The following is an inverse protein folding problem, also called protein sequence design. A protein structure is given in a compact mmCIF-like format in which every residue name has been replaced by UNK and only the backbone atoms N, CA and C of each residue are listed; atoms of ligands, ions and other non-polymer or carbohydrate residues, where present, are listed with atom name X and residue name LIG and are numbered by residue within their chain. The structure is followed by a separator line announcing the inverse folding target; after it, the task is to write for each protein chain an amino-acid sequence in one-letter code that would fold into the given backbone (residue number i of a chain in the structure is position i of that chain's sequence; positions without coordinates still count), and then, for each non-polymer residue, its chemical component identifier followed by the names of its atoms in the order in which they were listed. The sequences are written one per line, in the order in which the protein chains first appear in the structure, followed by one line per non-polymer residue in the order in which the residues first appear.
data_IF_233958260292
#
_entry.id   IF_233958260292
#
_cell.length_a   1.000
_cell.length_b   1.000
_cell.length_c   1.000
_cell.angle_alpha   90.00
_cell.angle_beta   90.00
_cell.angle_gamma   90.00
#
_symmetry.space_group_name_H-M   'P 1'
#
loop_
_entity.id
_entity.type
_entity.pdbx_description
1 polymer ?
#
# COMPACT_ATOMS: atom_id res chain seq x y z
N UNK A 1 1.80 61.09 -5.16
CA UNK A 1 1.18 59.84 -5.68
C UNK A 1 1.50 58.98 -4.62
N UNK A 2 1.52 58.81 -3.61
CA UNK A 2 1.56 58.05 -2.20
C UNK A 2 1.95 56.25 -2.74
N UNK A 3 3.21 55.39 -2.70
CA UNK A 3 3.37 54.10 -2.83
C UNK A 3 2.67 53.45 -1.74
N UNK A 4 1.57 52.39 -2.16
CA UNK A 4 1.11 51.75 -1.32
C UNK A 4 1.92 50.57 -0.94
N UNK A 5 3.01 50.39 0.18
CA UNK A 5 3.69 49.39 0.21
C UNK A 5 3.12 48.22 1.18
N UNK A 6 2.55 47.76 0.84
CA UNK A 6 2.40 46.20 1.71
C UNK A 6 3.38 45.73 2.30
N UNK A 7 3.00 45.74 3.50
CA UNK A 7 3.41 45.26 4.79
C UNK A 7 3.47 43.88 4.81
N UNK A 8 4.70 43.09 5.04
CA UNK A 8 5.05 41.59 4.93
C UNK A 8 3.60 41.13 5.87
N UNK A 9 2.98 40.04 5.06
CA UNK A 9 2.70 39.09 6.32
C UNK A 9 3.26 38.04 7.18
N UNK A 10 3.90 38.90 8.84
CA UNK A 10 4.57 37.98 9.57
C UNK A 10 3.88 37.11 10.03
N UNK A 11 3.66 35.73 10.34
CA UNK A 11 2.96 34.66 10.97
C UNK A 11 2.47 34.99 12.60
N UNK A 12 1.55 34.96 13.03
CA UNK A 12 1.54 35.32 14.14
C UNK A 12 1.15 33.50 14.38
N UNK A 13 2.43 33.15 15.46
CA UNK A 13 2.53 31.92 16.40
C UNK A 13 1.81 32.73 17.97
N UNK A 14 0.84 32.09 18.29
CA UNK A 14 0.46 32.21 19.57
C UNK A 14 1.24 31.46 20.60
N UNK A 15 2.53 32.50 20.64
CA UNK A 15 3.48 32.17 21.75
C UNK A 15 2.27 32.32 23.13
N UNK A 16 2.11 31.46 23.84
CA UNK A 16 1.55 30.84 25.15
C UNK A 16 0.63 30.23 25.39
N UNK A 17 1.07 28.56 25.81
CA UNK A 17 0.72 27.32 26.25
C UNK A 17 0.37 28.16 27.84
N UNK A 18 -0.38 28.25 28.41
CA UNK A 18 -1.20 28.33 29.78
C UNK A 18 -0.26 27.02 30.93
N UNK A 19 -0.13 27.33 31.46
CA UNK A 19 0.72 26.04 32.54
C UNK A 19 -0.51 25.46 32.89
N UNK A 20 -0.04 24.52 33.00
CA UNK A 20 -1.87 23.66 33.38
C UNK A 20 -1.78 23.26 34.88
N UNK A 21 -2.66 24.48 35.49
CA UNK A 21 -3.11 23.83 36.47
C UNK A 21 -2.99 22.33 37.31
N UNK A 22 -2.32 22.06 38.78
CA UNK A 22 -2.09 21.23 39.12
C UNK A 22 -3.40 20.47 39.61
N UNK A 23 -3.41 18.78 38.82
CA UNK A 23 -4.61 17.77 38.69
C UNK A 23 -5.05 17.34 40.47
N UNK A 24 -6.55 17.65 40.54
CA UNK A 24 -6.91 17.14 41.75
C UNK A 24 -6.54 15.66 42.54
N UNK A 25 -7.09 15.41 43.27
CA UNK A 25 -6.72 13.79 43.58
C UNK A 25 -7.57 13.01 43.11
N UNK A 26 -7.13 11.46 42.25
CA UNK A 26 -7.89 11.12 41.91
C UNK A 26 -8.89 9.99 43.28
N UNK A 27 -10.74 10.02 43.29
CA UNK A 27 -11.01 9.66 44.02
C UNK A 27 -10.34 8.16 43.95
N UNK A 28 -10.70 7.01 44.99
CA UNK A 28 -10.06 5.68 44.74
C UNK A 28 -11.73 5.21 44.67
N UNK A 29 -11.53 4.69 43.15
CA UNK A 29 -12.60 3.72 42.59
C UNK A 29 -12.42 1.97 43.26
N UNK A 30 -13.74 1.86 44.19
CA UNK A 30 -13.91 0.53 44.79
C UNK A 30 -13.54 -0.48 43.84
N UNK A 31 -12.85 -0.64 44.45
CA UNK A 31 -12.21 -2.43 43.59
C UNK A 31 -13.47 -3.26 43.94
N UNK A 32 -14.73 -3.95 42.98
CA UNK A 32 -15.11 -5.06 43.30
C UNK A 32 -14.37 -5.98 42.76
N UNK A 33 -14.26 -7.67 43.93
CA UNK A 33 -13.90 -8.42 43.68
C UNK A 33 -14.73 -9.27 42.78
N UNK A 34 -13.72 -9.63 41.75
CA UNK A 34 -14.52 -11.03 40.49
C UNK A 34 -14.60 -11.95 41.23
N UNK A 35 -15.80 -12.84 40.96
CA UNK A 35 -16.08 -14.49 41.59
C UNK A 35 -14.70 -15.30 40.67
N UNK A 36 -14.64 -16.34 41.71
CA UNK A 36 -13.36 -17.57 41.14
C UNK A 36 -14.31 -18.05 40.13
N UNK A 37 -13.27 -18.02 38.89
CA UNK A 37 -13.86 -18.97 37.50
C UNK A 37 -13.46 -20.39 38.33
N UNK A 38 -14.78 -21.11 37.87
CA UNK A 38 -14.78 -22.41 38.28
C UNK A 38 -14.08 -22.97 37.21
N UNK A 39 -13.29 -24.08 37.79
CA UNK A 39 -12.68 -25.07 36.79
C UNK A 39 -13.34 -25.62 35.97
N UNK A 40 -13.18 -25.92 34.69
CA UNK A 40 -13.45 -27.14 33.57
C UNK A 40 -12.72 -28.16 33.83
N UNK A 41 -13.55 -29.31 33.67
CA UNK A 41 -12.61 -30.28 33.46
C UNK A 41 -11.77 -30.80 32.11
N UNK A 42 -10.74 -31.52 32.27
CA UNK A 42 -9.86 -32.35 31.49
C UNK A 42 -10.05 -32.59 30.23
N UNK A 43 -10.09 -32.00 28.71
CA UNK A 43 -10.18 -31.80 27.47
C UNK A 43 -9.12 -33.53 26.91
N UNK A 44 -9.95 -34.64 27.20
CA UNK A 44 -9.29 -35.76 26.63
C UNK A 44 -8.50 -35.26 25.00
N UNK A 45 -7.54 -35.97 25.33
CA UNK A 45 -6.82 -35.60 24.53
C UNK A 45 -6.89 -37.11 23.35
N UNK A 46 -7.59 -36.51 21.90
CA UNK A 46 -7.92 -37.68 21.02
C UNK A 46 -6.52 -36.98 19.82
N UNK A 47 -5.86 -38.32 19.93
CA UNK A 47 -4.76 -38.60 19.04
C UNK A 47 -4.95 -39.28 17.97
N UNK A 48 -5.45 -38.34 16.74
CA UNK A 48 -5.25 -38.88 15.49
C UNK A 48 -5.17 -37.51 15.02
N UNK A 49 -3.83 -37.68 14.25
CA UNK A 49 -3.64 -36.83 13.32
C UNK A 49 -3.14 -37.42 11.87
N UNK A 50 -4.07 -37.13 11.24
CA UNK A 50 -3.29 -37.79 9.47
C UNK A 50 -2.46 -37.38 9.24
N UNK A 51 -2.16 -38.45 8.24
CA UNK A 51 -0.11 -37.92 8.17
C UNK A 51 -0.38 -36.41 7.35
N UNK A 52 0.80 -36.16 7.13
CA UNK A 52 1.06 -34.74 6.93
C UNK A 52 1.05 -34.73 5.49
N UNK A 53 0.57 -34.12 4.64
CA UNK A 53 -0.22 -34.24 3.47
C UNK A 53 1.54 -32.86 3.20
N UNK A 54 2.04 -33.41 2.19
CA UNK A 54 3.23 -32.78 1.52
C UNK A 54 2.82 -31.38 1.19
N UNK A 55 3.55 -30.12 1.36
CA UNK A 55 3.43 -28.62 1.44
C UNK A 55 2.76 -28.49 -0.09
N UNK A 56 1.38 -27.62 -0.16
CA UNK A 56 1.19 -27.16 -1.66
C UNK A 56 2.49 -26.94 -2.33
N UNK A 57 2.65 -26.99 -3.76
CA UNK A 57 3.35 -26.78 -4.79
C UNK A 57 2.82 -24.65 -4.75
N UNK A 58 4.17 -24.20 -4.89
CA UNK A 58 3.87 -22.44 -4.80
C UNK A 58 2.74 -22.09 -6.19
N UNK A 59 1.61 -21.69 -5.64
CA UNK A 59 0.75 -20.89 -6.68
C UNK A 59 1.20 -20.27 -7.74
N UNK A 60 1.42 -20.94 -8.98
CA UNK A 60 1.64 -20.04 -10.09
C UNK A 60 0.82 -19.14 -10.58
N UNK A 61 0.70 -18.37 -10.89
CA UNK A 61 -0.21 -17.09 -10.81
C UNK A 61 -0.98 -17.43 -12.36
N UNK A 62 -1.96 -17.82 -11.89
CA UNK A 62 -2.87 -17.90 -13.34
C UNK A 62 -3.33 -17.02 -13.85
N UNK A 63 -4.07 -16.73 -15.44
CA UNK A 63 -4.20 -15.59 -15.71
C UNK A 63 -5.64 -15.09 -14.95
N UNK A 64 -5.57 -14.07 -14.86
CA UNK A 64 -7.03 -13.87 -14.15
C UNK A 64 -8.75 -13.60 -14.83
N UNK A 65 -9.24 -14.15 -14.42
CA UNK A 65 -10.89 -14.44 -15.44
C UNK A 65 -11.13 -13.15 -15.29
N UNK A 66 -12.09 -12.33 -15.65
CA UNK A 66 -12.66 -11.34 -16.05
C UNK A 66 -12.81 -10.56 -17.19
N UNK A 67 -13.27 -9.24 -17.34
CA UNK A 67 -13.37 -8.42 -18.75
C UNK A 67 -12.37 -7.22 -18.57
N UNK A 68 -11.76 -7.44 -18.10
CA UNK A 68 -10.13 -6.41 -18.02
C UNK A 68 -9.16 -6.57 -18.35
N UNK A 69 -8.26 -5.35 -19.24
CA UNK A 69 -6.95 -5.77 -20.28
C UNK A 69 -5.49 -6.22 -19.42
N UNK A 70 -5.56 -7.30 -19.71
CA UNK A 70 -4.09 -7.86 -19.48
C UNK A 70 -3.14 -7.86 -20.04
N UNK A 71 -1.94 -6.97 -19.31
CA UNK A 71 -0.75 -7.01 -19.98
C UNK A 71 0.73 -7.56 -19.41
N UNK A 72 2.19 -8.33 -19.93
CA UNK A 72 2.39 -8.49 -19.58
C UNK A 72 4.20 -8.00 -20.01
N UNK A 73 4.85 -7.58 -18.98
CA UNK A 73 6.13 -6.51 -19.41
C UNK A 73 7.22 -7.54 -18.77
N UNK A 74 8.50 -7.79 -19.31
CA UNK A 74 9.53 -8.32 -19.04
C UNK A 74 10.51 -7.33 -18.90
N UNK A 75 11.33 -7.33 -17.57
CA UNK A 75 12.51 -6.41 -17.45
C UNK A 75 13.07 -6.57 -17.92
N UNK A 76 14.20 -5.90 -18.38
CA UNK A 76 13.98 -4.12 -18.51
C UNK A 76 13.76 -3.63 -19.28
N UNK A 77 13.06 -3.59 -20.37
CA UNK A 77 12.27 -3.60 -21.63
C UNK A 77 11.30 -1.89 -20.69
N UNK A 78 11.41 -1.04 -21.91
CA UNK A 78 10.95 -0.05 -21.50
C UNK A 78 9.73 -0.18 -22.16
N UNK A 79 8.52 -0.63 -21.58
CA UNK A 79 6.78 -0.60 -22.54
C UNK A 79 6.15 1.12 -22.41
N UNK A 80 6.04 0.86 -23.85
CA UNK A 80 4.96 2.15 -24.39
C UNK A 80 3.75 2.64 -23.73
N UNK A 81 3.39 3.11 -22.58
CA UNK A 81 2.24 3.52 -21.77
C UNK A 81 1.38 3.98 -23.14
N UNK A 82 0.34 2.83 -23.20
CA UNK A 82 -0.28 2.78 -24.03
C UNK A 82 -1.80 3.59 -23.49
N UNK A 83 -1.73 4.79 -24.74
CA UNK A 83 -3.00 5.59 -24.48
C UNK A 83 -4.31 4.83 -24.41
N UNK A 84 -4.96 5.01 -23.47
CA UNK A 84 -6.15 5.01 -22.68
C UNK A 84 -7.61 4.83 -24.15
N UNK A 85 -7.74 3.27 -24.40
CA UNK A 85 -8.97 3.74 -25.60
C UNK A 85 -10.26 3.60 -24.92
N UNK A 86 -11.04 4.81 -25.91
CA UNK A 86 -12.10 5.16 -24.77
C UNK A 86 -13.21 3.53 -25.31
N UNK A 87 -13.46 3.04 -24.16
CA UNK A 87 -14.51 2.18 -23.95
C UNK A 87 -15.64 2.27 -24.30
N UNK A 88 -16.71 1.82 -24.87
CA UNK A 88 -17.89 1.89 -25.93
C UNK A 88 -18.82 1.84 -24.56
N UNK A 89 -18.74 2.30 -23.49
CA UNK A 89 -20.37 2.82 -22.89
C UNK A 89 -20.29 4.08 -22.05
N UNK A 90 -20.02 5.26 -22.69
CA UNK A 90 -21.26 6.38 -22.10
C UNK A 90 -20.65 7.31 -21.47
N UNK A 91 -19.31 7.03 -20.85
CA UNK A 91 -19.05 8.01 -19.54
C UNK A 91 -17.40 7.80 -19.69
N UNK A 92 -16.44 8.76 -20.58
CA UNK A 92 -15.08 8.70 -19.74
C UNK A 92 -14.53 8.51 -19.01
N UNK A 93 -13.96 8.16 -18.23
CA UNK A 93 -13.27 8.40 -16.92
C UNK A 93 -12.38 9.50 -17.08
N UNK A 94 -12.37 10.08 -15.55
CA UNK A 94 -12.18 10.89 -15.23
C UNK A 94 -10.56 11.07 -14.99
N UNK A 95 -9.50 10.18 -15.12
CA UNK A 95 -8.67 9.51 -15.25
C UNK A 95 -8.53 7.88 -14.49
N UNK A 96 -7.27 8.20 -14.22
CA UNK A 96 -6.77 6.32 -13.40
C UNK A 96 -6.26 6.80 -12.65
N UNK A 97 -6.36 5.47 -11.74
CA UNK A 97 -5.53 4.99 -10.47
C UNK A 97 -4.48 4.30 -10.72
N UNK A 98 -3.47 4.37 -10.29
CA UNK A 98 -2.23 2.85 -10.84
C UNK A 98 -1.71 2.41 -9.40
N UNK A 99 -2.10 1.51 -8.87
CA UNK A 99 -1.12 0.56 -7.52
C UNK A 99 -0.27 -0.52 -8.04
N UNK A 100 0.85 -0.20 -7.48
CA UNK A 100 1.65 -1.04 -7.72
C UNK A 100 1.66 -2.28 -6.19
N UNK A 101 1.46 -3.08 -6.99
CA UNK A 101 1.52 -4.33 -5.92
C UNK A 101 2.59 -5.10 -5.69
N UNK A 102 3.59 -5.96 -5.07
CA UNK A 102 4.93 -6.65 -5.22
C UNK A 102 5.61 -6.58 -3.75
N UNK A 103 6.44 -7.27 -4.01
CA UNK A 103 7.34 -7.02 -2.36
C UNK A 103 8.16 -6.17 -2.33
N UNK A 104 8.99 -5.82 -1.39
CA UNK A 104 10.22 -5.04 -1.29
C UNK A 104 11.30 -5.68 -1.84
N UNK A 105 12.24 -4.53 -3.12
CA UNK A 105 13.15 -5.92 -3.89
C UNK A 105 12.62 -5.75 -5.23
N UNK A 106 11.31 -6.23 -5.72
CA UNK A 106 10.34 -6.42 -6.37
C UNK A 106 10.60 -5.55 -7.95
N UNK A 107 11.13 -4.28 -7.52
CA UNK A 107 11.76 -3.66 -8.23
C UNK A 107 10.78 -1.86 -8.92
N UNK A 108 9.69 -1.80 -8.51
CA UNK A 108 8.80 -1.05 -8.60
C UNK A 108 8.84 0.56 -8.36
N UNK A 109 9.98 1.02 -7.70
CA UNK A 109 10.58 1.95 -7.24
C UNK A 109 11.36 2.76 -9.13
N UNK A 110 12.24 1.76 -9.36
CA UNK A 110 12.87 1.56 -10.67
C UNK A 110 11.43 1.75 -11.55
N UNK A 111 11.21 0.39 -11.64
CA UNK A 111 9.65 0.76 -13.02
C UNK A 111 9.44 1.99 -13.07
N UNK A 112 8.69 2.99 -11.80
CA UNK A 112 8.23 4.66 -11.74
C UNK A 112 9.43 5.44 -12.11
N UNK A 113 10.69 4.97 -11.72
CA UNK A 113 12.02 6.02 -12.64
C UNK A 113 12.33 6.15 -13.42
N UNK A 114 12.04 4.88 -14.20
CA UNK A 114 12.47 4.55 -15.54
C UNK A 114 11.30 5.84 -16.67
N UNK A 115 9.80 5.65 -15.89
CA UNK A 115 9.26 5.99 -16.60
C UNK A 115 8.95 7.55 -16.54
N UNK A 116 10.12 8.41 -15.52
CA UNK A 116 9.62 9.79 -15.06
C UNK A 116 8.48 10.16 -14.19
N UNK A 117 7.85 9.23 -13.51
CA UNK A 117 6.83 8.82 -12.86
C UNK A 117 7.42 9.16 -11.50
N UNK A 118 6.92 10.02 -10.90
CA UNK A 118 6.67 10.18 -9.55
C UNK A 118 5.51 9.50 -8.54
N UNK A 119 5.47 8.88 -8.16
CA UNK A 119 4.35 7.82 -7.16
C UNK A 119 4.15 8.64 -6.19
N UNK A 120 2.84 8.30 -5.58
CA UNK A 120 2.59 8.00 -3.85
C UNK A 120 3.06 7.16 -3.21
N UNK A 121 4.54 7.45 -2.34
CA UNK A 121 5.03 6.21 -2.06
C UNK A 121 4.72 6.53 -0.45
N UNK A 122 4.81 5.36 -0.06
CA UNK A 122 4.84 5.44 1.35
C UNK A 122 5.74 5.51 1.50
N UNK A 123 7.38 5.33 1.45
CA UNK A 123 8.76 5.76 2.00
C UNK A 123 8.97 7.51 1.95
N UNK A 124 8.17 7.52 1.08
CA UNK A 124 8.83 9.23 0.68
C UNK A 124 7.63 10.07 1.74
N UNK A 125 6.39 9.24 2.55
CA UNK A 125 5.63 10.15 3.20
C UNK A 125 6.24 9.81 4.64
N UNK A 126 7.06 8.62 4.77
CA UNK A 126 7.73 8.22 6.02
C UNK A 126 9.19 9.36 6.16
N UNK A 127 9.54 9.54 4.79
CA UNK A 127 10.80 10.56 5.21
C UNK A 127 10.22 12.12 5.26
N UNK A 128 9.10 12.60 4.88
CA UNK A 128 8.64 13.75 5.05
C UNK A 128 8.18 14.07 6.29
N UNK A 129 7.70 13.01 6.56
CA UNK A 129 6.90 13.13 8.51
C UNK A 129 7.88 12.97 9.36
N UNK A 130 8.55 12.04 8.95
CA UNK A 130 9.68 11.34 10.43
C UNK A 130 11.07 11.39 10.36
N UNK A 131 11.39 12.58 8.58
CA UNK A 131 12.79 12.30 8.57
C UNK A 131 13.73 11.01 8.81
N UNK A 132 12.81 9.79 8.73
CA UNK A 132 13.27 8.32 8.96
C UNK A 132 12.37 7.93 7.69
N UNK A 133 13.26 6.81 6.68
CA UNK A 133 12.36 5.89 5.70
C UNK A 133 12.16 4.88 6.75
N UNK A 134 12.63 4.19 7.70
CA UNK A 134 12.47 3.09 8.39
C UNK A 134 11.54 3.07 9.35
N UNK A 135 10.90 4.04 9.72
CA UNK A 135 9.96 4.30 11.36
C UNK A 135 8.68 3.41 10.63
N UNK A 136 8.25 2.61 11.00
CA UNK A 136 7.04 1.84 11.55
C UNK A 136 6.33 1.84 12.54
N UNK A 137 6.50 2.34 13.54
CA UNK A 137 5.56 2.90 14.62
C UNK A 137 4.47 3.15 14.44
N UNK A 138 4.09 3.87 12.91
CA UNK A 138 3.00 5.65 12.48
C UNK A 138 2.58 4.71 11.48
N UNK A 139 2.90 3.33 11.07
CA UNK A 139 2.36 3.20 9.46
C UNK A 139 1.03 3.37 9.72
N UNK A 140 -0.09 3.22 10.60
CA UNK A 140 -1.45 3.21 10.19
C UNK A 140 -1.67 5.18 9.82
N UNK A 141 -0.77 6.09 10.50
CA UNK A 141 -0.87 7.69 9.67
C UNK A 141 0.13 7.87 8.55
N UNK A 142 1.51 6.73 7.93
CA UNK A 142 1.52 6.95 6.68
C UNK A 142 0.29 6.71 5.73
N UNK A 143 0.16 5.72 5.86
CA UNK A 143 -1.55 5.14 4.93
C UNK A 143 -2.66 6.05 5.40
N UNK A 144 -2.87 6.51 6.39
CA UNK A 144 -4.17 7.61 5.97
C UNK A 144 -3.78 8.77 5.53
N UNK A 145 -2.27 9.33 5.63
CA UNK A 145 -1.79 10.49 4.97
C UNK A 145 -1.51 10.19 3.63
N UNK A 146 -1.04 8.76 3.17
CA UNK A 146 -1.27 8.57 2.04
C UNK A 146 -2.68 8.69 0.87
N UNK A 147 -3.49 7.96 1.62
CA UNK A 147 -5.22 8.12 1.42
C UNK A 147 -5.59 9.67 0.75
N UNK A 148 -5.20 10.35 1.87
CA UNK A 148 -5.82 11.54 1.84
C UNK A 148 -5.03 12.79 0.64
N UNK A 149 -3.90 12.23 0.83
CA UNK A 149 -3.16 13.15 -0.53
C UNK A 149 -3.33 12.06 -1.93
N UNK A 150 -4.01 11.04 -2.04
CA UNK A 150 -4.76 10.60 -2.89
C UNK A 150 -6.06 10.94 -3.38
N UNK A 151 -7.22 11.32 -2.26
CA UNK A 151 -8.20 11.97 -2.51
C UNK A 151 -7.54 13.64 -3.13
N UNK A 152 -6.85 14.08 -2.66
CA UNK A 152 -6.59 15.78 -3.12
C UNK A 152 -6.83 15.67 -4.24
N UNK A 153 -5.99 14.51 -4.99
CA UNK A 153 -5.45 14.64 -6.52
C UNK A 153 -6.32 14.32 -7.02
N UNK A 154 -7.62 13.48 -6.76
CA UNK A 154 -8.66 12.85 -7.24
C UNK A 154 -9.88 13.99 -7.17
N UNK A 155 -10.11 14.84 -6.06
CA UNK A 155 -10.79 15.94 -6.02
C UNK A 155 -10.25 17.33 -6.98
N UNK A 156 -8.91 17.32 -7.68
CA UNK A 156 -8.26 18.24 -8.57
C UNK A 156 -8.51 17.75 -9.67
N UNK A 157 -8.98 16.77 -9.72
CA UNK A 157 -9.13 16.34 -11.22
C UNK A 157 -7.78 15.58 -12.02
N UNK A 158 -6.50 15.66 -11.09
CA UNK A 158 -5.84 15.05 -11.62
C UNK A 158 -5.74 14.06 -12.79
N UNK A 159 -5.37 13.91 -13.44
CA UNK A 159 -5.52 12.56 -14.94
C UNK A 159 -5.09 11.09 -14.61
N UNK A 160 -4.08 11.23 -14.01
CA UNK A 160 -2.84 10.15 -13.60
C UNK A 160 -2.34 10.24 -12.12
N UNK A 161 -2.83 9.08 -11.39
CA UNK A 161 -2.89 8.94 -9.89
C UNK A 161 -1.84 7.99 -9.70
N UNK A 162 -0.64 7.55 -9.30
CA UNK A 162 0.21 6.33 -9.14
C UNK A 162 0.28 6.18 -7.51
N UNK A 163 -0.01 5.44 -6.87
CA UNK A 163 0.29 4.37 -5.75
C UNK A 163 2.04 4.00 -5.25
N UNK A 164 2.51 3.78 -4.82
CA UNK A 164 3.66 3.00 -4.62
C UNK A 164 3.80 2.16 -2.89
N UNK A 165 3.35 1.42 -2.75
CA UNK A 165 2.99 0.89 -1.75
C UNK A 165 3.16 -0.99 -2.00
N UNK A 166 3.39 -1.88 -1.21
CA UNK A 166 3.60 -3.11 -1.58
C UNK A 166 1.99 -4.04 -1.74
N UNK A 167 1.12 -3.38 -0.89
CA UNK A 167 -0.70 -3.75 -1.55
C UNK A 167 -0.79 -5.07 -1.57
N UNK A 168 -0.36 -6.29 -0.99
CA UNK A 168 -0.05 -7.53 -0.53
C UNK A 168 -1.49 -7.94 -0.66
N UNK A 169 -2.18 -7.55 0.05
CA UNK A 169 -3.81 -7.87 0.35
C UNK A 169 -4.55 -7.59 -0.73
N UNK A 170 -6.03 -8.22 -1.01
CA UNK A 170 -6.93 -7.87 -1.44
C UNK A 170 -7.78 -6.63 -0.94
N UNK A 171 -7.33 -6.88 1.04
CA UNK A 171 -8.00 -5.99 1.55
C UNK A 171 -7.66 -4.44 1.50
N UNK A 172 -6.69 -4.71 1.41
CA UNK A 172 -5.50 -3.02 1.52
C UNK A 172 -5.85 -2.42 0.12
N UNK A 173 -5.96 -3.21 -1.26
CA UNK A 173 -6.19 -3.03 -2.59
C UNK A 173 -7.67 -2.03 -2.27
N UNK A 174 -9.05 -3.02 -1.98
CA UNK A 174 -10.08 -2.39 -1.89
C UNK A 174 -10.29 -0.89 -1.72
N UNK A 175 -9.56 -0.47 -0.44
CA UNK A 175 -9.47 0.46 -0.15
C UNK A 175 -9.42 1.79 -1.16
N UNK A 176 -8.42 1.38 -2.03
CA UNK A 176 -7.75 2.29 -3.47
C UNK A 176 -9.18 1.78 -3.85
N UNK A 177 -9.57 1.14 -4.57
CA UNK A 177 -10.23 0.64 -5.57
C UNK A 177 -11.70 1.58 -5.26
N UNK A 178 -12.05 1.64 -4.32
CA UNK A 178 -13.29 1.83 -3.50
C UNK A 178 -12.89 3.38 -3.63
N UNK A 179 -12.07 4.17 -3.10
CA UNK A 179 -11.97 5.21 -3.23
C UNK A 179 -11.84 5.98 -4.92
N UNK A 180 -11.39 5.62 -5.52
CA UNK A 180 -10.94 5.94 -6.88
C UNK A 180 -12.24 6.14 -7.04
N UNK A 181 -12.70 4.78 -7.56
CA UNK A 181 -14.14 4.56 -8.32
C UNK A 181 -15.41 5.40 -7.80
N UNK A 182 -15.39 5.48 -6.43
CA UNK A 182 -16.36 6.34 -5.61
C UNK A 182 -16.01 8.50 -6.54
N UNK A 183 -14.76 8.47 -6.95
CA UNK A 183 -14.58 9.83 -7.86
C UNK A 183 -15.03 9.90 -9.47
N UNK A 184 -14.92 8.42 -10.15
CA UNK A 184 -15.29 8.34 -11.24
C UNK A 184 -14.05 7.97 -11.78
N UNK A 185 -13.10 7.85 -11.36
CA UNK A 185 -11.90 7.24 -11.77
C UNK A 185 -11.54 5.52 -12.02
N UNK A 186 -10.77 5.35 -13.18
CA UNK A 186 -10.75 3.51 -13.29
C UNK A 186 -9.27 3.14 -12.20
N UNK A 187 -9.10 2.14 -12.12
CA UNK A 187 -8.13 1.60 -11.30
C UNK A 187 -7.54 0.34 -12.22
N UNK A 188 -6.00 0.62 -11.99
CA UNK A 188 -5.07 0.04 -13.01
C UNK A 188 -4.14 -0.79 -11.89
N UNK A 189 -3.79 -2.31 -11.95
CA UNK A 189 -3.04 -2.78 -11.60
C UNK A 189 -1.62 -3.19 -12.18
N UNK A 190 -0.35 -2.44 -11.35
CA UNK A 190 1.14 -3.16 -12.04
C UNK A 190 1.60 -4.32 -11.09
N UNK A 191 1.40 -5.54 -11.33
CA UNK A 191 1.77 -6.64 -10.46
C UNK A 191 3.21 -7.07 -10.57
N UNK A 192 4.28 -6.90 -9.49
CA UNK A 192 5.36 -7.28 -9.46
C UNK A 192 5.55 -8.55 -9.43
N UNK A 193 5.31 -9.44 -10.58
CA UNK A 193 5.50 -11.53 -10.13
C UNK A 193 7.04 -11.47 -10.62
N UNK A 194 8.06 -11.47 -9.27
CA UNK A 194 9.21 -11.17 -8.92
C UNK A 194 9.45 -12.69 -8.01
N UNK A 195 10.41 -13.82 -8.16
CA UNK A 195 10.63 -14.86 -6.93
C UNK A 195 10.87 -14.05 -6.33
N UNK A 196 10.74 -14.68 -4.81
CA UNK A 196 10.94 -14.21 -3.33
C UNK A 196 12.66 -14.10 -3.17
N UNK A 197 13.15 -14.96 -4.28
CA UNK A 197 14.56 -15.11 -3.26
C UNK A 197 15.33 -14.01 -4.23
N UNK A 198 15.05 -13.69 -5.50
CA UNK A 198 15.28 -12.22 -6.12
C UNK A 198 14.92 -11.15 -5.74
N UNK A 199 14.22 -11.00 -5.05
CA UNK A 199 13.57 -9.75 -3.81
C UNK A 199 14.45 -10.16 -2.64
N UNK A 200 14.59 -11.08 -1.74
CA UNK A 200 15.97 -11.06 -1.21
C UNK A 200 16.94 -10.61 -1.86
N UNK A 201 17.64 -11.07 -2.64
CA UNK A 201 19.12 -10.96 -3.25
C UNK A 201 18.90 -9.63 -3.47
N UNK A 202 18.24 -8.93 -3.99
CA UNK A 202 17.95 -7.26 -4.07
C UNK A 202 17.59 -6.20 -2.89
N UNK A 203 16.77 -7.19 -1.68
CA UNK A 203 16.44 -6.08 -0.93
C UNK A 203 18.22 -5.86 -0.58
N UNK A 204 19.06 -7.05 -0.11
CA UNK A 204 20.30 -7.32 0.34
C UNK A 204 21.29 -6.17 0.22
N UNK A 205 21.26 -5.91 -1.21
CA UNK A 205 21.78 -4.78 -1.77
C UNK A 205 21.36 -3.39 -1.56
N UNK A 206 20.21 -2.64 -0.62
CA UNK A 206 19.57 -1.61 -0.83
C UNK A 206 20.44 -1.07 0.85
N UNK A 207 20.53 -0.07 0.75
CA UNK A 207 20.91 0.62 1.90
C UNK A 207 19.97 0.84 3.17
N UNK A 208 18.89 0.59 2.75
CA UNK A 208 17.67 0.27 3.32
C UNK A 208 16.98 -1.23 3.03
N UNK A 209 17.40 -2.35 3.96
CA UNK A 209 17.16 -3.60 3.84
C UNK A 209 15.85 -3.82 4.75
N UNK A 210 14.77 -4.40 4.43
CA UNK A 210 13.75 -5.51 5.08
C UNK A 210 14.41 -6.82 5.80
N UNK A 211 14.09 -6.96 6.77
CA UNK A 211 14.53 -8.29 7.44
C UNK A 211 13.86 -9.59 6.45
N UNK A 212 14.74 -10.68 6.24
CA UNK A 212 13.84 -11.64 5.45
C UNK A 212 13.27 -12.30 6.19
N UNK A 213 12.87 -12.70 7.09
CA UNK A 213 11.67 -13.09 8.10
C UNK A 213 10.42 -12.38 7.74
N UNK A 214 10.93 -11.25 7.66
CA UNK A 214 9.20 -10.08 7.13
C UNK A 214 8.86 -10.03 6.18
N UNK A 215 9.97 -10.43 4.90
CA UNK A 215 9.69 -10.41 3.74
C UNK A 215 8.96 -11.74 3.09
N UNK A 216 9.74 -13.03 3.78
CA UNK A 216 9.06 -14.17 4.14
C UNK A 216 7.08 -14.41 3.93
N UNK A 217 6.86 -13.45 5.40
CA UNK A 217 5.33 -13.36 6.07
C UNK A 217 5.06 -12.41 4.80
N UNK A 218 5.71 -11.26 4.13
CA UNK A 218 5.14 -10.52 3.13
C UNK A 218 4.64 -12.00 1.85
N UNK A 219 5.65 -12.16 1.41
CA UNK A 219 5.15 -13.27 0.43
C UNK A 219 4.16 -13.98 0.78
N UNK A 220 3.83 -14.58 1.73
CA UNK A 220 2.81 -15.24 2.30
C UNK A 220 1.34 -14.59 2.32
N UNK A 221 1.53 -13.13 2.10
CA UNK A 221 0.29 -11.96 2.33
C UNK A 221 0.11 -11.81 0.77
N UNK A 222 1.09 -12.05 -0.13
CA UNK A 222 0.96 -11.65 -1.36
C UNK A 222 -0.03 -11.88 -2.14
N UNK A 223 -0.85 -11.79 -2.70
CA UNK A 223 -2.10 -12.33 -3.24
C UNK A 223 -1.76 -11.67 -5.02
N UNK A 224 -2.08 -12.16 -6.05
CA UNK A 224 -2.23 -11.47 -6.91
C UNK A 224 -3.21 -10.89 -7.56
N UNK A 225 -3.26 -9.60 -8.55
CA UNK A 225 -4.76 -9.11 -8.39
C UNK A 225 -5.44 -9.98 -9.28
N UNK A 226 -6.55 -9.92 -9.23
CA UNK A 226 -7.40 -10.22 -10.16
C UNK A 226 -8.85 -8.73 -10.50
N UNK A 227 -9.75 -9.06 -11.61
CA UNK A 227 -10.26 -8.44 -12.13
C UNK A 227 -11.11 -8.01 -11.59
N UNK A 228 -11.92 -9.19 -10.79
CA UNK A 228 -12.96 -8.80 -9.79
C UNK A 228 -13.14 -8.34 -9.31
N UNK A 229 -11.42 -7.84 -8.29
CA UNK A 229 -11.55 -6.69 -7.27
C UNK A 229 -11.53 -5.44 -7.45
N UNK A 230 -12.37 -5.36 -9.11
CA UNK A 230 -12.18 -4.35 -10.09
C UNK A 230 -11.48 -3.03 -10.86
N UNK A 231 -10.62 -3.83 -11.25
CA UNK A 231 -8.88 -3.31 -12.09
C UNK A 231 -9.49 -3.80 -13.37
N UNK A 232 -9.64 -2.28 -13.81
CA UNK A 232 -10.04 -2.53 -15.44
C UNK A 232 -8.42 -3.00 -16.39
N UNK A 233 -7.71 -3.14 -15.55
CA UNK A 233 -6.17 -3.38 -16.25
C UNK A 233 -5.42 -4.04 -15.08
N UNK A 234 -4.93 -5.24 -15.74
CA UNK A 234 -3.83 -6.09 -14.91
C UNK A 234 -2.05 -5.78 -16.05
N UNK A 235 -1.28 -5.23 -15.76
CA UNK A 235 0.18 -5.54 -15.89
C UNK A 235 0.68 -6.07 -15.37
N UNK A 236 1.55 -7.65 -15.70
CA UNK A 236 1.90 -8.21 -14.65
C UNK A 236 3.65 -7.61 -15.78
N UNK A 237 4.76 -7.64 -14.70
CA UNK A 237 6.04 -7.22 -14.78
C UNK A 237 7.23 -8.25 -14.20
N UNK A 238 7.75 -9.49 -15.43
CA UNK A 238 8.66 -10.37 -14.48
C UNK A 238 9.90 -9.82 -14.76
N UNK A 239 10.75 -10.88 -14.02
CA UNK A 239 12.32 -10.43 -14.26
C UNK A 239 12.67 -11.87 -16.13
N UNK A 240 13.27 -11.33 -16.49
CA UNK A 240 13.74 -12.72 -17.52
C UNK A 240 14.58 -12.73 -17.17
N UNK A 241 14.09 -14.58 -17.62
CA UNK A 241 14.18 -16.11 -16.95
C UNK A 241 16.29 -15.56 -17.73
N UNK A 242 17.01 -16.10 -17.08
CA UNK A 242 17.98 -16.55 -17.78
C UNK A 242 18.20 -17.86 -18.20
N UNK A 243 17.71 -17.68 -19.38
CA UNK A 243 18.02 -18.90 -20.52
C UNK A 243 19.34 -19.24 -20.87
#
# INVERSE_FOLDING_TARGET
MPSNQLAPLVPLYPDEIPERAPAAPRAQEFRQAVPPRQAQPPRQQRSDRPPRQQAPAKPQWNEPAGSGRLEVETQPEMPAIPSPKPDAQGQTPKGFVVLAIGLPGSGKTTWFGRRGITPLSSDLLRNILFDDVEEQRYQGLVFSTLRSLLRARLISKMPMNYVDATNLSIHERRQWIKMAKSFGYEVQAVFFDVPLEVCLDRNRQRDRSVSEDVMRRMAEKLKPPVFEEGFEKITVVRVKSAG
#
